data_IF_653784202042
#
_entry.id   IF_653784202042
#
_cell.length_a   1.000
_cell.length_b   1.000
_cell.length_c   1.000
_cell.angle_alpha   90.00
_cell.angle_beta   90.00
_cell.angle_gamma   90.00
#
_symmetry.space_group_name_H-M   'P 1'
#
loop_
_entity.id
_entity.type
_entity.pdbx_description
1 polymer ?
#
# COMPACT_ATOMS: atom_id res chain seq x y z
N UNK A 1 43.76 68.54 5.63
CA UNK A 1 43.98 68.15 7.08
C UNK A 1 43.38 67.11 7.33
N UNK A 2 42.89 65.95 6.85
CA UNK A 2 44.00 64.86 7.59
C UNK A 2 43.74 64.44 8.93
N UNK A 3 42.62 64.23 9.50
CA UNK A 3 42.46 62.32 9.26
C UNK A 3 41.85 61.98 10.82
N UNK A 4 41.69 60.86 11.05
CA UNK A 4 41.57 59.45 10.87
C UNK A 4 40.21 58.26 11.49
N UNK A 5 39.41 57.94 10.46
CA UNK A 5 38.92 56.98 10.34
C UNK A 5 39.57 55.50 10.55
N UNK A 6 39.08 54.61 11.90
CA UNK A 6 39.86 53.36 11.87
C UNK A 6 38.94 52.90 11.14
N UNK A 7 39.28 51.97 9.96
CA UNK A 7 39.20 50.69 9.27
C UNK A 7 39.41 49.66 10.24
N UNK A 8 39.04 48.51 10.71
CA UNK A 8 39.34 47.18 10.91
C UNK A 8 40.27 46.54 9.83
N UNK A 9 41.53 45.85 10.01
CA UNK A 9 41.60 45.18 8.76
C UNK A 9 41.22 43.72 8.80
N UNK A 10 41.04 42.77 7.38
CA UNK A 10 41.17 41.97 7.00
C UNK A 10 39.94 41.15 7.68
N UNK A 11 39.31 40.05 6.84
CA UNK A 11 40.20 39.48 5.79
C UNK A 11 38.69 38.81 4.71
N UNK A 12 39.00 39.01 3.72
CA UNK A 12 37.81 38.81 2.77
C UNK A 12 38.17 37.04 2.82
N UNK A 13 37.36 35.86 2.81
CA UNK A 13 37.08 34.75 2.72
C UNK A 13 36.23 34.56 2.03
N UNK A 14 36.50 34.16 0.77
CA UNK A 14 36.12 33.67 -0.42
C UNK A 14 35.48 32.64 -0.61
N UNK A 15 34.28 32.26 0.55
CA UNK A 15 33.16 31.26 0.39
C UNK A 15 32.42 31.56 -1.32
N UNK A 16 33.16 30.85 -2.07
CA UNK A 16 32.37 30.31 -3.19
C UNK A 16 31.59 29.23 -3.09
N UNK A 17 30.57 29.05 -3.67
CA UNK A 17 29.08 27.92 -4.13
C UNK A 17 29.16 27.53 -3.34
N UNK A 18 27.89 27.82 -2.94
CA UNK A 18 27.04 26.72 -2.26
C UNK A 18 25.44 27.19 -2.64
N UNK A 19 25.33 27.03 -4.45
CA UNK A 19 24.15 26.90 -5.35
C UNK A 19 24.96 25.93 -5.69
N UNK A 20 24.12 24.58 -5.49
CA UNK A 20 23.53 23.23 -5.84
C UNK A 20 23.70 22.23 -4.72
N UNK A 21 22.51 21.90 -3.81
CA UNK A 21 22.33 20.91 -3.14
C UNK A 21 21.09 21.20 -2.40
N UNK A 22 19.68 21.08 -3.37
CA UNK A 22 18.45 21.37 -2.82
C UNK A 22 17.27 20.67 -3.67
N UNK A 23 18.04 20.44 -5.33
CA UNK A 23 16.83 20.40 -5.76
C UNK A 23 17.38 18.71 -6.22
N UNK A 24 16.62 18.00 -6.05
CA UNK A 24 16.67 16.40 -6.62
C UNK A 24 16.50 15.54 -5.29
N UNK A 25 15.90 15.68 -4.49
CA UNK A 25 15.04 15.05 -3.54
C UNK A 25 13.76 14.55 -4.40
N UNK A 26 14.20 13.25 -5.58
CA UNK A 26 12.79 13.07 -6.32
C UNK A 26 12.58 12.00 -4.97
N UNK A 27 11.31 12.30 -4.57
CA UNK A 27 11.26 11.24 -3.53
C UNK A 27 10.60 10.17 -4.61
N UNK A 28 10.82 9.31 -4.32
CA UNK A 28 10.26 8.08 -5.66
C UNK A 28 9.25 7.63 -4.59
N UNK A 29 7.72 8.21 -5.21
CA UNK A 29 6.33 7.28 -4.70
C UNK A 29 6.46 5.98 -5.14
N UNK A 30 6.83 4.96 -4.26
CA UNK A 30 6.27 3.58 -4.68
C UNK A 30 4.98 3.48 -5.56
N UNK A 31 5.27 3.46 -6.61
CA UNK A 31 4.50 2.53 -7.73
C UNK A 31 3.15 1.38 -6.84
N UNK A 32 2.59 1.24 -6.34
CA UNK A 32 1.26 0.63 -6.11
C UNK A 32 1.23 -0.47 -7.46
N UNK A 33 2.27 -1.44 -7.69
CA UNK A 33 1.02 -2.16 -8.65
C UNK A 33 0.14 -3.08 -8.75
N UNK A 34 -0.81 -2.10 -9.56
CA UNK A 34 -1.72 -3.00 -9.78
C UNK A 34 -1.68 -4.10 -10.34
N UNK A 35 -2.38 -5.44 -9.70
CA UNK A 35 -2.72 -6.31 -10.43
C UNK A 35 -4.13 -6.73 -11.02
N UNK A 36 -4.07 -6.70 -12.32
CA UNK A 36 -5.61 -7.12 -12.88
C UNK A 36 -5.69 -8.84 -12.49
N UNK A 37 -7.05 -8.65 -11.95
CA UNK A 37 -7.34 -9.94 -11.53
C UNK A 37 -8.40 -10.72 -13.01
N UNK A 38 -8.40 -10.16 -13.75
CA UNK A 38 -8.89 -10.89 -15.39
C UNK A 38 -10.25 -10.00 -15.46
N UNK A 39 -10.38 -10.77 -16.63
CA UNK A 39 -12.20 -10.15 -16.91
C UNK A 39 -13.05 -10.93 -16.28
N UNK A 40 -13.82 -10.08 -15.61
CA UNK A 40 -15.18 -10.86 -15.05
C UNK A 40 -16.39 -10.55 -15.36
N UNK A 41 -17.42 -11.80 -15.69
CA UNK A 41 -19.03 -11.40 -15.84
C UNK A 41 -19.51 -10.91 -14.58
N UNK A 42 -20.81 -10.49 -15.03
CA UNK A 42 -21.50 -9.91 -14.28
C UNK A 42 -22.09 -10.80 -13.45
N UNK A 43 -22.15 -10.78 -12.28
CA UNK A 43 -23.15 -11.66 -11.55
C UNK A 43 -21.91 -13.16 -11.60
N UNK A 44 -20.71 -13.17 -11.82
CA UNK A 44 -19.45 -14.10 -11.56
C UNK A 44 -19.11 -14.24 -10.16
N UNK A 45 -18.79 -15.28 -9.61
CA UNK A 45 -17.73 -15.15 -8.50
C UNK A 45 -16.29 -14.72 -8.70
N UNK A 46 -16.20 -13.89 -8.15
CA UNK A 46 -14.67 -13.65 -8.24
C UNK A 46 -13.76 -14.23 -6.70
N UNK A 47 -13.36 -15.47 -6.88
CA UNK A 47 -12.01 -15.33 -5.63
C UNK A 47 -11.02 -14.70 -5.90
N UNK A 48 -10.83 -14.25 -4.78
CA UNK A 48 -8.86 -13.34 -4.90
C UNK A 48 -8.21 -13.80 -4.03
N UNK A 49 -7.41 -15.20 -4.04
CA UNK A 49 -6.44 -15.28 -3.49
C UNK A 49 -5.12 -14.12 -3.26
N UNK A 50 -5.19 -13.79 -1.61
CA UNK A 50 -3.71 -12.91 -1.34
C UNK A 50 -2.81 -13.63 -0.30
N UNK A 51 -1.82 -13.49 -0.26
CA UNK A 51 -0.91 -13.67 0.30
C UNK A 51 -0.62 -13.14 2.10
N UNK A 52 -0.36 -13.74 2.84
CA UNK A 52 -0.45 -13.07 4.15
C UNK A 52 0.75 -13.65 4.58
N UNK A 53 0.66 -13.08 6.45
CA UNK A 53 1.43 -13.80 6.79
C UNK A 53 1.16 -15.51 7.32
N UNK A 54 2.04 -16.63 7.27
CA UNK A 54 1.91 -17.68 7.61
C UNK A 54 1.67 -18.11 9.03
N UNK A 55 -0.17 -18.27 9.05
CA UNK A 55 -0.42 -18.41 10.64
C UNK A 55 -1.14 -20.49 10.59
N UNK A 56 -1.32 -20.14 12.26
CA UNK A 56 -2.04 -21.58 12.11
C UNK A 56 -3.28 -21.73 12.80
N UNK A 57 -4.43 -22.04 12.15
CA UNK A 57 -5.47 -21.71 12.20
C UNK A 57 -5.97 -22.58 13.49
N UNK A 58 -5.04 -23.44 14.50
CA UNK A 58 -5.54 -24.64 15.48
C UNK A 58 -4.96 -24.08 16.48
N UNK A 59 -3.83 -23.48 16.59
CA UNK A 59 -2.91 -23.02 18.21
C UNK A 59 -2.35 -21.56 17.64
N UNK A 60 -2.57 -20.82 16.68
CA UNK A 60 -2.10 -19.86 16.40
C UNK A 60 -2.45 -18.47 17.46
N UNK A 61 -1.02 -17.90 17.85
CA UNK A 61 -1.55 -16.43 18.74
C UNK A 61 -0.59 -15.69 17.75
N UNK A 62 -1.20 -14.24 17.07
CA UNK A 62 -2.90 -14.28 17.18
C UNK A 62 -3.29 -15.71 16.25
N UNK A 63 -5.11 -15.43 16.74
CA UNK A 63 -5.61 -16.41 16.07
C UNK A 63 -5.75 -15.75 14.50
N UNK A 64 -5.86 -16.56 13.32
CA UNK A 64 -5.81 -15.58 12.23
C UNK A 64 -7.32 -15.48 11.61
N UNK A 65 -8.49 -16.27 12.38
CA UNK A 65 -10.04 -16.14 12.45
C UNK A 65 -10.06 -14.99 13.30
N UNK A 66 -9.28 -14.26 13.61
CA UNK A 66 -9.94 -12.91 14.65
C UNK A 66 -9.08 -12.02 13.77
N UNK A 67 -8.41 -11.76 12.87
CA UNK A 67 -7.79 -10.85 12.19
C UNK A 67 -9.03 -10.59 11.10
N UNK A 68 -8.93 -9.38 10.49
CA UNK A 68 -9.73 -8.53 9.68
C UNK A 68 -9.37 -8.38 8.55
N UNK A 69 -10.07 -8.77 7.11
CA UNK A 69 -9.30 -8.37 5.63
C UNK A 69 -10.49 -7.76 5.84
N UNK A 70 -10.58 -6.37 4.66
CA UNK A 70 -11.84 -6.26 3.71
C UNK A 70 -11.30 -5.97 2.34
N UNK A 71 -11.48 -6.33 1.60
CA UNK A 71 -11.78 -6.29 -0.11
C UNK A 71 -12.53 -4.42 0.16
N UNK A 72 -12.17 -3.49 -0.45
CA UNK A 72 -12.60 -2.13 -1.13
C UNK A 72 -12.64 -2.03 -2.54
N UNK A 73 -13.97 -2.58 -3.04
CA UNK A 73 -14.16 -2.55 -4.69
C UNK A 73 -14.40 -0.94 -4.77
N UNK A 74 -14.22 -0.63 -5.69
CA UNK A 74 -15.17 0.44 -6.15
C UNK A 74 -15.51 0.46 -8.25
N UNK A 75 -17.04 0.10 -8.41
CA UNK A 75 -17.35 0.00 -9.44
C UNK A 75 -17.13 1.35 -10.45
N UNK A 76 -17.50 1.07 -11.62
CA UNK A 76 -17.05 1.76 -13.16
C UNK A 76 -18.26 2.80 -12.73
N UNK A 77 -19.70 3.19 -12.28
CA UNK A 77 -20.52 3.93 -11.63
C UNK A 77 -20.16 4.95 -10.46
N UNK A 78 -18.49 4.38 -9.61
CA UNK A 78 -18.18 5.22 -8.54
C UNK A 78 -18.86 4.49 -7.64
N UNK A 79 -19.76 2.76 -7.35
CA UNK A 79 -20.29 2.43 -6.53
C UNK A 79 -19.20 1.76 -5.76
N UNK A 80 -19.21 1.85 -4.40
CA UNK A 80 -17.88 1.28 -2.91
C UNK A 80 -18.54 0.10 -2.88
N UNK A 81 -17.96 -0.86 -2.48
CA UNK A 81 -18.00 -2.33 -1.66
C UNK A 81 -17.15 -2.56 -0.45
N UNK A 82 -17.69 -3.00 0.27
CA UNK A 82 -16.94 -3.16 1.07
C UNK A 82 -16.96 -4.70 1.59
N UNK A 83 -15.92 -6.11 1.31
CA UNK A 83 -16.48 -7.25 0.84
C UNK A 83 -15.76 -8.20 2.22
N UNK A 84 -15.66 -8.39 3.22
CA UNK A 84 -14.70 -9.02 4.11
C UNK A 84 -14.05 -10.52 3.71
N UNK A 85 -12.85 -10.77 3.86
CA UNK A 85 -12.11 -11.50 3.23
C UNK A 85 -11.95 -12.61 4.54
N UNK A 86 -11.28 -13.37 4.23
CA UNK A 86 -11.08 -15.13 5.44
C UNK A 86 -9.84 -14.98 5.35
N UNK A 87 -9.43 -16.33 6.07
CA UNK A 87 -8.16 -17.17 6.19
C UNK A 87 -8.60 -18.30 5.62
N UNK A 88 -8.18 -18.87 4.43
CA UNK A 88 -7.91 -20.11 4.05
C UNK A 88 -7.14 -21.18 4.17
N UNK A 89 -5.71 -20.57 5.47
CA UNK A 89 -4.94 -21.37 5.70
C UNK A 89 -3.87 -21.58 4.79
N UNK A 90 -3.85 -22.91 4.43
CA UNK A 90 -2.89 -23.26 2.92
C UNK A 90 -3.74 -23.07 1.54
N UNK A 91 -4.92 -22.88 1.49
CA UNK A 91 -5.77 -22.73 0.33
C UNK A 91 -6.34 -23.91 -0.58
N UNK A 92 -6.20 -25.40 0.54
CA UNK A 92 -6.29 -26.86 0.18
C UNK A 92 -7.35 -27.75 0.88
N UNK A 93 -7.90 -26.60 2.13
CA UNK A 93 -8.83 -27.21 3.13
C UNK A 93 -7.73 -27.25 4.26
N UNK A 94 -6.23 -26.93 4.35
CA UNK A 94 -5.54 -27.09 5.55
C UNK A 94 -5.46 -26.27 6.41
N UNK A 95 -6.36 -25.53 8.11
CA UNK A 95 -6.13 -24.73 8.46
C UNK A 95 -5.00 -23.44 8.85
N UNK A 96 -4.03 -24.39 8.29
CA UNK A 96 -2.47 -23.35 8.61
C UNK A 96 -1.91 -23.52 7.25
N UNK A 97 -1.42 -22.23 7.42
CA UNK A 97 -0.55 -21.29 6.19
C UNK A 97 -0.87 -20.39 5.98
N UNK A 98 -0.85 -19.20 5.09
CA UNK A 98 -1.06 -18.06 4.24
C UNK A 98 -1.81 -17.34 3.31
N UNK A 99 -2.65 -18.38 3.00
CA UNK A 99 -3.69 -17.98 2.11
C UNK A 99 -4.88 -17.28 2.67
N UNK A 100 -5.54 -15.99 2.85
CA UNK A 100 -6.37 -15.32 2.67
C UNK A 100 -7.22 -15.05 1.26
N UNK A 101 -8.28 -15.18 1.04
CA UNK A 101 -9.17 -15.02 -0.28
C UNK A 101 -10.46 -13.85 0.60
N UNK A 102 -10.75 -13.23 -0.85
CA UNK A 102 -12.16 -12.45 -0.41
C UNK A 102 -12.77 -12.84 -2.14
N UNK A 103 -14.30 -12.92 -1.58
CA UNK A 103 -15.23 -13.60 -2.42
C UNK A 103 -15.60 -12.16 -2.62
N UNK A 104 -15.81 -11.57 -4.27
CA UNK A 104 -16.78 -10.93 -4.61
C UNK A 104 -17.56 -11.23 -5.57
N UNK A 105 -19.23 -10.24 -6.20
CA UNK A 105 -19.69 -10.87 -7.07
C UNK A 105 -19.93 -9.52 -7.55
N UNK A 106 -19.51 -8.91 -9.21
CA UNK A 106 -20.07 -7.84 -9.24
C UNK A 106 -21.52 -7.53 -10.22
N UNK A 107 -22.13 -6.48 -9.44
CA UNK A 107 -22.96 -6.15 -10.24
C UNK A 107 -23.45 -5.80 -11.43
N UNK A 108 -22.17 -5.42 -11.79
CA UNK A 108 -21.94 -4.51 -13.14
C UNK A 108 -20.99 -5.20 -14.24
N UNK A 109 -21.10 -4.40 -15.08
CA UNK A 109 -19.85 -5.10 -16.33
C UNK A 109 -18.97 -3.81 -16.26
N UNK A 110 -17.87 -3.69 -16.15
CA UNK A 110 -17.04 -2.72 -16.50
C UNK A 110 -15.85 -3.03 -16.28
N UNK A 111 -14.91 -1.48 -15.82
CA UNK A 111 -13.63 -1.56 -14.89
C UNK A 111 -13.91 -1.35 -13.01
N UNK A 112 -13.00 -2.47 -12.35
CA UNK A 112 -13.30 -2.45 -11.31
C UNK A 112 -11.94 -2.32 -10.95
N UNK A 113 -11.68 -1.80 -10.10
CA UNK A 113 -10.41 -1.66 -8.67
C UNK A 113 -10.22 -1.53 -7.75
N UNK A 114 -9.54 -2.17 -7.01
CA UNK A 114 -10.40 -3.28 -4.99
C UNK A 114 -8.66 -2.70 -4.29
N UNK A 115 -8.64 -2.68 -3.18
CA UNK A 115 -7.58 -2.10 -2.44
C UNK A 115 -7.98 -3.07 -1.62
N UNK A 116 -6.93 -3.64 -0.30
CA UNK A 116 -7.44 -4.16 0.58
C UNK A 116 -6.86 -3.39 1.73
N UNK A 117 -8.17 -3.88 3.03
CA UNK A 117 -7.72 -2.89 4.13
C UNK A 117 -8.09 -4.20 5.31
N UNK A 118 -6.94 -4.06 5.92
CA UNK A 118 -6.50 -5.22 7.30
C UNK A 118 -6.32 -4.37 8.66
N UNK A 119 -5.83 -5.47 9.48
CA UNK A 119 -5.96 -5.36 10.98
C UNK A 119 -4.03 -5.57 10.61
N UNK A 120 -3.58 -6.24 9.86
CA UNK A 120 -2.78 -6.39 9.65
C UNK A 120 -2.18 -5.84 8.30
N UNK A 121 -0.66 -5.07 8.50
CA UNK A 121 -0.08 -4.51 7.28
C UNK A 121 0.52 -5.55 5.99
N UNK A 122 0.22 -6.39 5.80
CA UNK A 122 1.08 -7.79 5.15
C UNK A 122 0.10 -7.80 4.05
N UNK A 123 -1.86 -7.60 4.37
CA UNK A 123 -2.63 -8.09 4.07
C UNK A 123 -3.80 -6.60 3.61
#
# INVERSE_FOLDING_TARGET
MDSRTCRPPFRMAKVWGWIAACALYCFALPSAAATSLGTLGKWGLLEIPLQGPSLNGYTGSPNPFAIRLDGVFRGPDGAEYRVPGFFDGNGNGGQSGNVWKIRFVPDQTGDWTMTTESSQAEL
#
